data_IF_682458758252
#
_entry.id   IF_682458758252
#
_cell.length_a   1.000
_cell.length_b   1.000
_cell.length_c   1.000
_cell.angle_alpha   90.00
_cell.angle_beta   90.00
_cell.angle_gamma   90.00
#
_symmetry.space_group_name_H-M   'P 1'
#
loop_
_entity.id
_entity.type
_entity.pdbx_description
1 polymer ?
#
# COMPACT_ATOMS: atom_id res chain seq x y z
N UNK A 1 -0.58 10.37 27.51
CA UNK A 1 -0.31 10.22 26.23
C UNK A 1 -0.10 10.70 24.98
N UNK A 2 0.86 11.27 25.01
CA UNK A 2 1.90 12.53 23.88
C UNK A 2 1.61 11.52 22.75
N UNK A 3 0.63 11.46 21.31
CA UNK A 3 0.47 10.55 20.44
C UNK A 3 1.20 11.25 19.20
N UNK A 4 2.58 11.34 19.75
CA UNK A 4 3.35 12.06 17.76
C UNK A 4 3.04 11.43 16.97
N UNK A 5 2.86 12.18 16.09
CA UNK A 5 2.46 11.44 14.60
C UNK A 5 3.96 10.42 14.24
N UNK A 6 3.65 9.48 13.89
CA UNK A 6 4.66 8.80 13.11
C UNK A 6 5.72 9.70 12.56
N UNK A 7 7.02 9.08 12.14
CA UNK A 7 7.57 9.66 11.37
C UNK A 7 7.87 8.95 9.97
N UNK A 8 8.13 9.79 9.25
CA UNK A 8 7.68 9.52 7.94
C UNK A 8 8.71 8.22 7.57
N UNK A 9 8.66 7.28 6.79
CA UNK A 9 9.96 5.70 7.32
C UNK A 9 10.84 6.19 6.04
N UNK A 10 12.33 5.45 6.38
CA UNK A 10 13.32 5.90 5.91
C UNK A 10 13.24 5.23 4.53
N UNK A 11 14.13 5.88 3.43
CA UNK A 11 14.19 5.10 2.22
C UNK A 11 14.01 3.59 2.05
N UNK A 12 14.89 2.89 2.89
CA UNK A 12 15.43 1.97 2.84
C UNK A 12 13.83 0.99 3.50
N UNK A 13 13.25 1.25 4.85
CA UNK A 13 11.96 0.78 4.95
C UNK A 13 10.93 1.22 3.99
N UNK A 14 11.16 2.47 3.45
CA UNK A 14 10.05 2.57 2.15
C UNK A 14 10.10 1.54 1.25
N UNK A 15 11.81 0.76 0.81
CA UNK A 15 11.73 -0.52 -0.47
C UNK A 15 10.93 -1.48 0.51
N UNK A 16 10.91 -1.82 1.57
CA UNK A 16 10.36 -3.09 2.12
C UNK A 16 8.88 -2.93 2.15
N UNK A 17 8.56 -1.89 2.62
CA UNK A 17 7.13 -1.43 2.44
C UNK A 17 6.67 -1.40 1.17
N UNK A 18 7.30 -1.32 0.11
CA UNK A 18 6.28 -1.40 -1.41
C UNK A 18 6.94 -2.66 -1.59
N UNK A 19 7.52 -3.48 -1.46
CA UNK A 19 7.61 -4.79 -1.64
C UNK A 19 5.93 -5.59 -1.15
N UNK A 20 6.68 -5.18 0.49
CA UNK A 20 4.85 -5.93 0.82
C UNK A 20 3.35 -5.60 0.63
N UNK A 21 3.79 -4.32 0.03
CA UNK A 21 2.31 -3.63 -0.83
C UNK A 21 2.05 -4.38 -1.69
N UNK A 22 2.47 -4.62 -2.55
CA UNK A 22 2.99 -5.73 -3.99
C UNK A 22 2.36 -7.27 -3.80
N UNK A 23 3.16 -7.73 -2.67
CA UNK A 23 2.51 -9.13 -1.85
C UNK A 23 1.42 -9.64 -2.01
N UNK A 24 -0.03 -10.77 -2.69
CA UNK A 24 -0.75 -10.63 -2.02
C UNK A 24 -1.83 -10.54 -0.75
N UNK A 25 -0.61 -11.00 -0.35
CA UNK A 25 -1.11 -11.39 1.52
C UNK A 25 -0.01 -10.30 2.47
N UNK A 26 0.27 -9.19 1.86
CA UNK A 26 0.72 -7.65 2.23
C UNK A 26 1.92 -8.47 3.14
N UNK A 27 2.93 -9.46 2.83
CA UNK A 27 4.17 -9.95 3.52
C UNK A 27 5.68 -8.95 3.03
N UNK A 28 5.88 -8.76 4.45
CA UNK A 28 7.46 -8.10 4.35
C UNK A 28 8.39 -9.10 4.14
N UNK A 29 9.40 -8.52 3.51
CA UNK A 29 10.67 -9.56 2.96
C UNK A 29 11.13 -10.56 4.20
N UNK A 30 11.76 -11.75 4.36
CA UNK A 30 12.15 -11.96 5.12
C UNK A 30 13.39 -11.58 5.75
N UNK A 31 14.50 -11.19 5.02
CA UNK A 31 15.66 -10.24 4.81
C UNK A 31 15.25 -8.79 5.48
N UNK A 32 15.14 -8.49 6.38
CA UNK A 32 15.17 -6.91 7.19
C UNK A 32 15.71 -6.90 8.12
N UNK A 33 16.63 -5.76 8.16
CA UNK A 33 17.27 -5.74 9.61
C UNK A 33 16.90 -5.44 10.88
N UNK A 34 17.15 -5.80 11.88
CA UNK A 34 16.28 -5.71 12.69
C UNK A 34 16.00 -4.49 13.41
N UNK A 35 16.98 -3.59 13.33
CA UNK A 35 16.93 -2.07 12.93
C UNK A 35 15.53 -1.34 12.30
N UNK A 36 15.74 -2.21 11.04
CA UNK A 36 14.61 -1.26 10.30
C UNK A 36 13.32 -2.12 11.00
N UNK A 37 13.04 -3.57 10.96
CA UNK A 37 12.09 -4.24 11.50
C UNK A 37 11.11 -3.48 12.39
N UNK A 38 12.16 -3.19 13.92
CA UNK A 38 12.31 -2.49 15.00
C UNK A 38 10.95 -1.32 14.74
N UNK A 39 11.92 -0.13 13.68
CA UNK A 39 11.02 0.89 13.22
C UNK A 39 9.95 0.79 12.61
N UNK A 40 9.44 0.07 11.63
CA UNK A 40 8.73 -0.21 11.20
C UNK A 40 7.40 -0.76 12.05
N UNK A 41 7.58 -1.80 13.21
CA UNK A 41 6.82 -2.01 14.00
C UNK A 41 6.47 -1.27 15.16
N UNK A 42 7.00 0.04 15.44
CA UNK A 42 7.41 1.15 16.58
C UNK A 42 6.10 1.75 16.00
N UNK A 43 6.76 2.21 14.32
CA UNK A 43 5.44 3.12 13.61
C UNK A 43 4.20 2.80 13.12
N UNK A 44 3.95 1.45 13.60
CA UNK A 44 2.94 0.92 13.28
C UNK A 44 2.87 0.87 11.62
N UNK A 45 3.69 0.51 11.04
CA UNK A 45 3.68 0.84 9.14
C UNK A 45 3.72 -1.13 8.85
N UNK A 46 3.76 -2.05 9.86
CA UNK A 46 4.17 -3.33 10.29
C UNK A 46 3.98 -3.61 11.58
N UNK A 47 3.40 -5.31 11.65
CA UNK A 47 2.92 -5.92 12.42
C UNK A 47 3.26 -7.60 12.35
N UNK A 48 3.26 -7.85 13.57
CA UNK A 48 3.53 -9.22 13.36
C UNK A 48 2.38 -10.45 14.12
N UNK A 49 1.42 -10.97 14.09
CA UNK A 49 0.44 -12.03 14.21
C UNK A 49 1.39 -12.98 15.21
N UNK A 50 0.70 -13.11 16.55
CA UNK A 50 0.90 -14.48 17.25
C UNK A 50 0.25 -15.85 16.61
N UNK A 51 0.83 -17.17 17.00
CA UNK A 51 0.02 -18.64 16.47
C UNK A 51 -1.64 -17.92 16.57
N UNK A 52 -2.61 -16.97 17.25
CA UNK A 52 -3.54 -17.21 17.17
C UNK A 52 -4.39 -16.01 16.32
N UNK A 53 -3.31 -15.40 15.16
CA UNK A 53 -3.67 -13.93 14.75
C UNK A 53 -3.51 -12.98 15.67
N UNK A 54 -3.42 -12.66 16.88
CA UNK A 54 -3.68 -11.54 17.84
C UNK A 54 -2.31 -10.59 17.05
N UNK A 55 -2.18 -8.96 17.09
CA UNK A 55 -0.67 -8.62 16.88
C UNK A 55 -0.39 -8.78 18.11
N UNK A 56 1.22 -8.59 17.97
CA UNK A 56 2.12 -9.14 18.84
C UNK A 56 2.67 -7.16 19.44
N UNK A 57 2.88 -7.72 20.51
CA UNK A 57 3.72 -6.14 21.28
C UNK A 57 5.01 -5.87 19.96
N UNK A 58 5.36 -4.84 19.87
CA UNK A 58 6.79 -4.61 19.80
C UNK A 58 7.66 -5.43 19.89
N UNK A 59 7.89 -5.42 21.48
CA UNK A 59 9.22 -6.55 22.35
C UNK A 59 8.85 -7.72 21.45
N UNK A 60 7.72 -8.32 21.89
CA UNK A 60 7.51 -9.83 21.48
C UNK A 60 7.84 -10.02 20.04
N UNK A 61 7.24 -8.87 19.23
CA UNK A 61 7.13 -9.10 17.74
C UNK A 61 8.68 -8.93 17.40
N UNK A 62 9.43 -8.58 17.91
CA UNK A 62 11.25 -8.63 17.57
C UNK A 62 11.97 -9.85 18.31
N UNK A 63 11.15 -10.18 19.99
CA UNK A 63 11.93 -11.57 20.49
C UNK A 63 11.49 -12.72 19.15
N UNK A 64 10.27 -12.65 19.29
CA UNK A 64 9.91 -13.69 18.08
C UNK A 64 10.75 -13.67 16.48
N UNK A 65 11.07 -15.19 16.29
CA UNK A 65 11.64 -15.23 15.53
C UNK A 65 10.98 -16.14 14.20
N UNK A 66 10.17 -16.93 14.78
CA UNK A 66 8.94 -17.69 13.56
C UNK A 66 8.09 -16.50 13.14
N UNK A 67 7.68 -17.03 11.56
CA UNK A 67 6.38 -16.43 11.10
C UNK A 67 6.48 -15.27 10.18
N UNK A 68 5.59 -14.74 9.64
CA UNK A 68 5.72 -13.54 8.63
C UNK A 68 5.56 -12.16 9.64
N UNK A 69 5.91 -11.21 8.75
CA UNK A 69 5.67 -9.88 9.35
C UNK A 69 4.29 -9.22 8.03
N UNK A 70 3.78 -8.69 8.68
CA UNK A 70 2.58 -8.18 7.66
C UNK A 70 2.61 -6.27 7.59
N UNK A 71 2.35 -6.05 6.21
CA UNK A 71 2.65 -4.62 6.10
C UNK A 71 0.63 -4.00 6.36
N UNK A 72 0.63 -2.96 7.53
CA UNK A 72 -0.57 -2.06 8.12
C UNK A 72 -0.97 -1.71 6.72
N UNK A 73 -2.68 -0.90 6.74
CA UNK A 73 -2.97 0.10 5.93
C UNK A 73 -2.26 1.16 5.98
N UNK A 74 -1.64 1.95 7.37
CA UNK A 74 -0.88 3.18 7.49
C UNK A 74 0.40 2.94 6.64
N UNK A 75 1.02 1.54 6.97
CA UNK A 75 2.47 1.65 5.82
C UNK A 75 1.99 1.34 4.69
N UNK A 76 1.26 1.07 3.88
CA UNK A 76 0.55 0.94 2.49
C UNK A 76 0.35 2.34 2.31
N UNK A 77 0.02 3.51 3.07
CA UNK A 77 -0.12 4.72 2.95
C UNK A 77 1.08 5.75 2.93
N UNK A 78 2.00 5.04 3.85
CA UNK A 78 3.18 5.65 3.88
C UNK A 78 4.21 5.65 2.44
N UNK A 79 3.94 4.88 2.17
CA UNK A 79 4.64 4.59 0.67
C UNK A 79 4.09 5.28 -0.60
N UNK A 80 3.33 6.03 -0.28
CA UNK A 80 2.95 6.74 -1.28
C UNK A 80 3.19 7.92 -1.68
N UNK A 81 3.75 8.47 -2.81
CA UNK A 81 3.81 9.63 -2.98
C UNK A 81 2.41 10.95 -3.10
N UNK A 82 2.98 12.12 -2.94
CA UNK A 82 1.39 13.29 -2.77
C UNK A 82 0.39 12.99 -4.41
N UNK A 83 1.18 12.87 -5.32
CA UNK A 83 0.36 12.24 -6.35
C UNK A 83 -0.33 10.91 -6.45
N UNK A 84 0.36 9.96 -6.17
CA UNK A 84 -0.37 8.70 -5.85
C UNK A 84 -1.65 8.85 -4.86
N UNK A 85 -1.42 9.52 -4.05
CA UNK A 85 -2.46 9.37 -2.59
C UNK A 85 -3.65 10.60 -3.36
N UNK A 86 -3.35 11.55 -4.12
CA UNK A 86 -4.51 12.36 -4.34
C UNK A 86 -5.27 11.49 -5.49
N UNK A 87 -4.26 11.22 -6.48
CA UNK A 87 -4.93 9.77 -7.27
C UNK A 87 -5.91 8.67 -6.69
N UNK A 88 -5.64 8.40 -5.41
CA UNK A 88 -6.67 8.16 -4.41
C UNK A 88 -8.03 8.32 -4.09
N UNK A 89 -7.19 9.39 -3.76
CA UNK A 89 -8.28 10.19 -2.68
C UNK A 89 -9.10 11.22 -3.57
N UNK A 90 -8.92 12.21 -4.26
CA UNK A 90 -9.54 13.46 -5.08
C UNK A 90 -9.61 13.49 -6.10
N UNK A 91 -8.79 12.23 -6.85
CA UNK A 91 -8.79 12.03 -8.83
C UNK A 91 -9.21 10.36 -9.03
N UNK A 92 -10.53 10.55 -8.10
CA UNK A 92 -11.06 8.92 -8.74
C UNK A 92 -12.84 9.30 -8.82
N UNK A 93 -13.45 8.78 -9.67
CA UNK A 93 -14.58 8.77 -10.26
C UNK A 93 -15.70 7.96 -9.42
N UNK A 94 -16.90 8.70 -9.52
CA UNK A 94 -17.71 7.89 -8.50
C UNK A 94 -17.78 6.38 -9.13
N UNK A 95 -17.45 5.75 -10.21
CA UNK A 95 -17.20 4.44 -10.51
C UNK A 95 -16.15 4.16 -10.13
N UNK A 96 -15.31 4.53 -8.90
CA UNK A 96 -14.11 3.95 -8.71
C UNK A 96 -12.69 4.34 -9.58
N UNK A 97 -13.50 4.59 -10.99
CA UNK A 97 -12.18 4.77 -12.01
C UNK A 97 -11.42 6.08 -11.91
N UNK A 98 -9.85 5.40 -11.57
CA UNK A 98 -9.14 7.19 -12.00
C UNK A 98 -9.12 7.88 -12.51
N UNK A 99 -9.42 9.05 -12.52
CA UNK A 99 -10.13 10.35 -13.45
C UNK A 99 -8.81 10.60 -14.56
N UNK A 100 -9.13 10.63 -15.62
CA UNK A 100 -7.91 10.53 -16.98
C UNK A 100 -6.96 11.92 -17.00
N UNK A 101 -7.41 12.63 -15.93
CA UNK A 101 -5.70 13.37 -15.30
C UNK A 101 -4.74 12.65 -14.76
N UNK A 102 -5.20 11.94 -14.39
CA UNK A 102 -4.15 10.75 -13.66
C UNK A 102 -3.09 10.53 -14.18
N UNK A 103 -1.86 10.82 -14.36
CA UNK A 103 -0.82 10.00 -15.04
C UNK A 103 -0.59 8.70 -15.34
N UNK A 104 -0.07 8.28 -16.34
CA UNK A 104 -0.37 6.97 -16.71
C UNK A 104 0.86 6.17 -15.53
N UNK A 105 1.79 6.82 -15.49
CA UNK A 105 2.70 6.72 -14.51
C UNK A 105 2.36 6.70 -13.12
N UNK A 106 1.27 7.05 -12.60
CA UNK A 106 0.75 7.26 -11.11
C UNK A 106 0.43 5.97 -11.13
N UNK A 107 -0.57 5.84 -12.15
CA UNK A 107 -1.42 4.92 -12.84
C UNK A 107 -1.07 3.10 -12.30
N UNK A 108 0.40 3.35 -13.48
CA UNK A 108 0.77 1.94 -13.65
C UNK A 108 1.17 1.74 -12.45
N UNK A 109 2.23 2.66 -11.39
CA UNK A 109 2.61 2.54 -9.79
C UNK A 109 1.51 2.27 -9.10
N UNK A 110 0.46 2.74 -9.13
CA UNK A 110 -0.73 2.24 -8.00
C UNK A 110 -1.21 0.97 -8.44
N UNK A 111 -0.91 0.48 -9.16
CA UNK A 111 -1.11 -1.38 -9.67
C UNK A 111 -0.46 -1.57 -9.24
N UNK A 112 0.99 -1.60 -9.81
CA UNK A 112 2.05 -2.45 -9.18
C UNK A 112 1.97 -2.82 -7.50
N UNK A 113 1.62 -1.60 -6.65
CA UNK A 113 0.72 -1.60 -4.82
C UNK A 113 -0.36 -2.57 -4.99
N UNK A 114 -0.86 -2.93 -6.49
CA UNK A 114 -1.99 -3.43 -5.70
C UNK A 114 -3.72 -2.65 -5.06
N UNK A 115 -2.85 -1.63 -5.31
CA UNK A 115 -3.83 -0.29 -4.49
C UNK A 115 -4.81 0.21 -6.11
N UNK A 116 -4.60 -0.04 -7.51
CA UNK A 116 -5.69 0.25 -8.46
C UNK A 116 -5.21 -1.56 -9.17
N UNK A 117 -6.40 -1.48 -10.56
CA UNK A 117 -6.30 -2.39 -11.16
C UNK A 117 -6.69 -1.54 -12.02
N UNK A 118 -6.48 -2.18 -13.79
CA UNK A 118 -6.26 -1.95 -15.06
C UNK A 118 -7.99 -3.14 -15.54
N UNK A 119 -8.97 -2.44 -15.74
CA UNK A 119 -9.90 -2.92 -16.33
C UNK A 119 -10.74 -3.07 -17.53
N UNK A 120 -11.22 -3.69 -18.23
CA UNK A 120 -11.62 -3.84 -19.93
C UNK A 120 -13.14 -2.89 -19.91
N UNK A 121 -13.93 -2.30 -20.71
CA UNK A 121 -15.01 -2.19 -20.81
C UNK A 121 -15.94 -2.59 -20.48
N UNK A 122 -16.13 -4.28 -20.05
CA UNK A 122 -16.86 -5.10 -19.22
C UNK A 122 -16.61 -4.85 -17.72
N UNK A 123 -15.64 -4.19 -17.23
CA UNK A 123 -15.33 -4.37 -15.60
C UNK A 123 -14.27 -5.36 -15.54
N UNK A 124 -13.91 -6.05 -16.21
CA UNK A 124 -12.77 -6.98 -16.19
C UNK A 124 -11.30 -6.87 -15.78
N UNK A 125 -10.93 -7.20 -14.60
CA UNK A 125 -9.03 -6.84 -14.33
C UNK A 125 -8.31 -7.72 -16.05
N UNK A 126 -7.41 -6.70 -15.56
CA UNK A 126 -6.38 -6.47 -16.94
C UNK A 126 -5.22 -6.55 -16.27
N UNK A 127 -4.23 -7.55 -16.58
CA UNK A 127 -2.56 -7.73 -16.54
C UNK A 127 -2.29 -5.74 -17.24
N UNK A 128 -2.45 -5.15 -17.78
CA UNK A 128 -1.71 -4.02 -18.09
C UNK A 128 -2.97 -3.25 -18.76
N UNK A 129 -2.56 -1.66 -18.72
CA UNK A 129 -3.52 -0.73 -19.48
C UNK A 129 -3.69 -1.30 -21.37
N UNK A 130 -3.20 -2.20 -21.77
CA UNK A 130 -3.49 -2.65 -23.10
C UNK A 130 -3.00 -2.06 -24.01
N UNK A 131 -2.29 -0.65 -23.53
CA UNK A 131 -1.09 -0.30 -25.32
C UNK A 131 -0.41 -0.77 -25.75
N UNK A 132 -0.87 -0.80 -26.76
CA UNK A 132 0.00 -2.12 -28.07
C UNK A 132 1.34 -0.58 -28.71
N UNK A 133 0.91 0.62 -28.68
CA UNK A 133 1.35 1.57 -29.47
C UNK A 133 1.40 1.78 -30.86
N UNK A 134 0.04 1.03 -30.88
CA UNK A 134 -0.55 1.05 -32.02
C UNK A 134 -2.22 1.67 -32.14
N UNK A 135 -2.85 0.82 -30.69
CA UNK A 135 -4.48 1.37 -30.46
C UNK A 135 -4.41 2.28 -29.43
N UNK A 136 -2.84 2.48 -28.96
CA UNK A 136 -3.14 3.01 -27.67
C UNK A 136 -3.70 2.58 -26.11
N UNK A 137 -3.73 2.96 -25.60
CA UNK A 137 -4.34 2.32 -24.12
C UNK A 137 -6.04 2.21 -24.18
N UNK A 138 -6.06 0.72 -24.04
CA UNK A 138 -7.61 0.52 -23.92
C UNK A 138 -8.64 -0.21 -22.73
N UNK A 139 -7.42 0.04 -21.63
CA UNK A 139 -8.14 -0.41 -20.12
C UNK A 139 -7.67 0.67 -19.22
N UNK A 140 -8.68 0.70 -18.75
CA UNK A 140 -8.72 1.79 -17.61
C UNK A 140 -8.86 1.49 -16.26
N UNK A 141 -7.71 1.92 -15.61
CA UNK A 141 -7.09 1.97 -13.50
C UNK A 141 -8.98 2.10 -13.06
N UNK A 142 -8.66 1.41 -12.15
CA UNK A 142 -9.81 1.39 -11.02
C UNK A 142 -9.47 1.42 -10.08
N UNK A 143 -9.72 1.99 -8.74
CA UNK A 143 -9.32 1.67 -7.28
C UNK A 143 -9.64 0.49 -7.00
N UNK A 144 -8.94 -0.35 -6.02
CA UNK A 144 -9.36 -1.58 -5.98
C UNK A 144 -9.52 -1.36 -4.31
N UNK A 145 -10.81 -2.26 -3.82
CA UNK A 145 -10.93 -2.55 -2.52
C UNK A 145 -9.93 -1.90 -1.52
N UNK A 146 -8.89 -2.19 -1.23
CA UNK A 146 -7.22 -2.32 -0.64
C UNK A 146 -7.03 -0.83 -1.19
N UNK A 147 -6.88 -0.51 -2.22
CA UNK A 147 -6.87 1.18 -2.69
C UNK A 147 -7.73 2.09 -1.62
N UNK A 148 -9.26 1.41 -1.64
CA UNK A 148 -10.19 2.40 -1.40
C UNK A 148 -10.12 2.26 0.56
N UNK A 149 -9.66 1.30 0.98
CA UNK A 149 -9.25 1.38 2.56
C UNK A 149 -7.87 2.45 2.88
N UNK A 150 -6.91 2.16 1.96
CA UNK A 150 -5.79 3.37 2.20
C UNK A 150 -6.38 4.58 1.88
N UNK A 151 -7.51 4.67 1.23
CA UNK A 151 -7.80 6.30 0.69
C UNK A 151 -8.29 6.70 1.70
N UNK A 152 -9.19 5.76 2.28
CA UNK A 152 -10.30 6.10 3.66
C UNK A 152 -9.53 6.33 4.83
N UNK A 153 -8.18 6.13 5.08
CA UNK A 153 -7.63 6.23 6.44
C UNK A 153 -7.82 7.32 7.09
N UNK A 154 -8.11 8.33 8.37
CA UNK A 154 -8.02 8.96 8.99
C UNK A 154 -6.85 10.02 8.44
N UNK A 155 -6.70 11.15 7.88
CA UNK A 155 -5.65 11.85 7.49
C UNK A 155 -5.22 12.61 9.03
N UNK A 156 -5.59 12.74 10.18
CA UNK A 156 -5.24 12.53 11.22
C UNK A 156 -5.41 11.08 11.95
N UNK A 157 -4.41 11.21 13.29
CA UNK A 157 -4.33 10.08 13.82
C UNK A 157 -6.13 10.18 14.71
N UNK A 158 -6.24 9.31 15.01
CA UNK A 158 -7.92 9.42 16.04
C UNK A 158 -7.66 9.59 17.27
N UNK A 159 -8.27 10.98 17.25
CA UNK A 159 -8.02 12.14 18.36
C UNK A 159 -8.98 11.41 19.66
#
# INVERSE_FOLDING_TARGET
>A
MTTTTPEPPTQRAVKHLKTACADPNGRLPDKISKKILHALLTDEYAYRPDGDGYRLSVEDALAETAGPVFITMEGRRAVLSTPQLYALTRHVEPSGRLAPNVTWQTASSLVDLGLAEYRDANGNPKPTDGDTGVSGAVHYPFRTALGQQVAELPTEPAR
#
